data_IF_161628144471
#
_entry.id   IF_161628144471
#
_cell.length_a   1.000
_cell.length_b   1.000
_cell.length_c   1.000
_cell.angle_alpha   90.00
_cell.angle_beta   90.00
_cell.angle_gamma   90.00
#
_symmetry.space_group_name_H-M   'P 1'
#
loop_
_entity.id
_entity.type
_entity.pdbx_description
1 polymer ?
#
# COMPACT_ATOMS: atom_id res chain seq x y z
N UNK A 1 14.40 5.75 8.82
CA UNK A 1 14.71 7.72 9.89
C UNK A 1 13.28 8.12 9.93
N UNK A 2 12.20 8.13 9.29
CA UNK A 2 11.03 9.01 9.35
C UNK A 2 10.95 8.54 10.49
N UNK A 3 10.18 7.21 11.07
CA UNK A 3 9.56 6.26 11.86
C UNK A 3 10.23 6.35 13.33
N UNK A 4 11.18 6.79 13.11
CA UNK A 4 12.42 7.46 14.44
C UNK A 4 12.53 8.95 14.74
N UNK A 5 11.94 9.74 13.53
CA UNK A 5 11.77 11.08 13.78
C UNK A 5 10.82 11.27 14.57
N UNK A 6 9.92 10.36 14.63
CA UNK A 6 8.34 10.45 15.05
C UNK A 6 7.75 9.61 16.39
N UNK A 7 8.95 9.32 16.87
CA UNK A 7 9.85 8.76 17.97
C UNK A 7 8.51 7.00 17.73
N UNK A 8 8.32 6.48 16.90
CA UNK A 8 7.56 5.49 17.05
C UNK A 8 8.39 4.04 17.56
N UNK A 9 7.59 3.24 17.81
CA UNK A 9 8.48 1.97 18.22
C UNK A 9 8.01 0.96 16.82
N UNK A 10 8.90 0.76 16.75
CA UNK A 10 9.24 0.03 15.16
C UNK A 10 9.79 -1.49 15.10
N UNK A 11 8.80 -2.48 14.67
CA UNK A 11 9.02 -3.97 14.80
C UNK A 11 9.06 -4.14 13.29
N UNK A 12 10.08 -4.82 12.84
CA UNK A 12 10.09 -5.36 11.23
C UNK A 12 9.94 -7.10 11.02
N UNK A 13 9.35 -7.00 11.06
CA UNK A 13 8.51 -8.84 10.87
C UNK A 13 9.36 -9.25 9.65
N UNK A 14 10.13 -10.62 10.15
CA UNK A 14 11.55 -11.34 9.36
C UNK A 14 10.93 -12.07 8.37
N UNK A 15 9.28 -13.16 9.17
CA UNK A 15 8.86 -14.37 8.21
C UNK A 15 7.65 -14.28 7.50
N UNK A 16 7.50 -12.58 7.07
CA UNK A 16 6.51 -12.22 5.98
C UNK A 16 6.79 -12.46 4.45
N UNK A 17 6.07 -13.31 3.87
CA UNK A 17 6.24 -13.67 2.26
C UNK A 17 5.58 -12.48 1.47
N UNK A 18 5.28 -12.32 0.15
CA UNK A 18 5.07 -11.83 -0.47
C UNK A 18 3.28 -11.57 -0.48
N UNK A 19 2.58 -10.53 -0.74
CA UNK A 19 1.58 -10.42 -0.36
C UNK A 19 0.22 -11.04 -1.40
N UNK A 20 0.88 -11.84 -1.97
CA UNK A 20 0.32 -12.67 -3.49
C UNK A 20 -0.34 -12.10 -4.46
N UNK A 21 -0.10 -10.81 -4.42
CA UNK A 21 -0.40 -9.69 -5.43
C UNK A 21 -0.54 -10.43 -7.08
N UNK A 22 0.86 -10.25 -7.32
CA UNK A 22 1.58 -10.78 -8.82
C UNK A 22 0.37 -12.75 -8.96
N UNK A 23 0.90 -13.49 -8.31
CA UNK A 23 -0.03 -14.39 -8.68
C UNK A 23 -1.45 -14.26 -8.43
N UNK A 24 -2.45 -13.72 -7.90
CA UNK A 24 -4.12 -13.29 -7.82
C UNK A 24 -3.96 -12.51 -9.29
N UNK A 25 -3.21 -11.85 -9.99
CA UNK A 25 -3.33 -10.80 -11.01
C UNK A 25 -3.13 -12.08 -12.67
N UNK A 26 -2.25 -13.13 -11.80
CA UNK A 26 -1.89 -14.29 -12.86
C UNK A 26 -3.14 -15.41 -13.06
N UNK A 27 -3.61 -15.32 -11.65
CA UNK A 27 -4.81 -16.44 -11.57
C UNK A 27 -3.96 -18.03 -11.04
N UNK A 28 -2.55 -17.40 -10.78
CA UNK A 28 -1.92 -18.86 -9.80
C UNK A 28 -2.42 -18.35 -8.22
N UNK A 29 -4.11 -19.08 -8.17
CA UNK A 29 -4.82 -19.35 -6.94
C UNK A 29 -4.42 -19.90 -6.15
N UNK A 30 -3.27 -21.09 -6.17
CA UNK A 30 -2.98 -22.12 -5.23
C UNK A 30 -1.90 -21.46 -4.79
N UNK A 31 -0.60 -20.44 -5.40
CA UNK A 31 0.10 -19.74 -4.87
C UNK A 31 -0.69 -18.71 -3.86
N UNK A 32 -1.90 -18.13 -4.46
CA UNK A 32 -2.23 -16.88 -3.47
C UNK A 32 -2.78 -17.51 -2.28
N UNK A 33 -3.75 -18.71 -2.08
CA UNK A 33 -3.94 -19.23 -1.09
C UNK A 33 -2.74 -19.80 0.06
N UNK A 34 -1.42 -20.32 -0.11
CA UNK A 34 -0.20 -21.02 0.04
C UNK A 34 0.02 -19.31 0.90
N UNK A 35 0.11 -18.67 -0.07
CA UNK A 35 1.19 -17.20 0.63
C UNK A 35 -0.09 -16.37 1.76
N UNK A 36 -1.44 -16.16 1.50
CA UNK A 36 -2.30 -15.60 2.30
C UNK A 36 -2.22 -16.57 3.52
N UNK A 37 -2.76 -17.52 3.73
CA UNK A 37 -2.41 -18.85 4.66
C UNK A 37 -1.25 -18.51 5.48
N UNK A 38 -0.49 -18.47 5.06
CA UNK A 38 0.73 -18.53 5.76
C UNK A 38 0.95 -17.21 6.51
N UNK A 39 1.02 -15.98 5.65
CA UNK A 39 0.87 -14.47 6.27
C UNK A 39 -0.09 -14.52 7.16
N UNK A 40 -0.90 -15.12 7.41
CA UNK A 40 -2.42 -14.89 8.26
C UNK A 40 -2.11 -15.17 9.44
N UNK A 41 -1.73 -16.56 9.21
CA UNK A 41 -0.90 -17.12 10.38
C UNK A 41 0.39 -16.64 11.23
N UNK A 42 1.37 -16.19 10.40
CA UNK A 42 2.79 -15.53 10.91
C UNK A 42 1.90 -14.23 11.88
N UNK A 43 1.63 -13.69 10.96
CA UNK A 43 0.74 -11.83 11.59
C UNK A 43 0.03 -12.21 13.16
N UNK A 44 -0.91 -13.16 12.96
CA UNK A 44 -1.66 -13.48 14.14
C UNK A 44 -0.80 -13.91 15.54
N UNK A 45 0.83 -14.12 15.31
CA UNK A 45 1.67 -14.23 16.47
C UNK A 45 1.88 -13.07 17.11
N UNK A 46 1.42 -11.78 16.50
CA UNK A 46 2.26 -10.38 16.75
C UNK A 46 1.09 -9.56 16.60
N UNK A 47 0.24 -9.75 15.61
CA UNK A 47 -0.88 -8.78 15.66
C UNK A 47 -1.65 -7.85 16.67
N UNK A 48 -1.66 -8.31 17.65
CA UNK A 48 -2.20 -8.06 18.56
C UNK A 48 -1.52 -7.02 19.93
N UNK A 49 -0.33 -7.12 19.46
CA UNK A 49 1.28 -6.44 20.19
C UNK A 49 1.56 -4.82 19.36
N UNK A 50 0.54 -4.71 18.53
CA UNK A 50 1.12 -3.64 17.32
C UNK A 50 -0.38 -2.46 17.11
N UNK A 51 -0.20 -1.06 17.31
CA UNK A 51 -1.51 -0.53 16.84
C UNK A 51 -1.55 -0.71 15.16
N UNK A 52 -0.74 -0.70 14.29
CA UNK A 52 -1.23 -0.62 12.76
C UNK A 52 0.20 -0.91 12.29
N UNK A 53 -0.10 -1.90 11.10
CA UNK A 53 1.09 -2.35 10.19
C UNK A 53 0.61 -1.76 9.20
N UNK A 54 2.05 -0.52 8.81
CA UNK A 54 1.87 0.46 7.78
C UNK A 54 3.18 -0.12 6.46
N UNK A 55 2.00 0.09 5.40
CA UNK A 55 3.07 -0.66 4.47
C UNK A 55 3.07 0.54 3.42
N UNK A 56 4.13 0.69 3.10
CA UNK A 56 4.66 1.39 2.11
C UNK A 56 3.81 1.31 0.09
N UNK A 57 3.47 0.29 -0.04
CA UNK A 57 3.44 -0.16 -1.31
C UNK A 57 1.90 -0.21 -1.56
N UNK A 58 1.39 -0.05 -2.41
CA UNK A 58 -0.02 -0.02 -2.70
C UNK A 58 -0.96 -0.81 -2.95
N UNK A 59 -0.16 -1.62 -3.62
CA UNK A 59 -0.86 -3.22 -4.43
C UNK A 59 -0.77 -4.14 -3.30
N UNK A 60 0.55 -4.10 -2.64
CA UNK A 60 0.39 -5.09 -0.99
C UNK A 60 -0.41 -4.76 -0.04
N UNK A 61 -0.51 -3.32 0.07
CA UNK A 61 -1.53 -2.97 1.47
C UNK A 61 -3.22 -3.32 0.86
N UNK A 62 -3.67 -2.81 -0.66
CA UNK A 62 -5.16 -3.22 -1.10
C UNK A 62 -4.83 -4.53 -1.02
N UNK A 63 -4.18 -5.39 -1.20
CA UNK A 63 -4.15 -7.29 -1.36
C UNK A 63 -4.49 -7.61 0.21
N UNK A 64 -3.65 -7.22 0.87
CA UNK A 64 -3.81 -7.40 2.68
C UNK A 64 -5.21 -7.27 3.07
N UNK A 65 -5.84 -5.76 2.99
CA UNK A 65 -6.79 -5.28 3.53
C UNK A 65 -8.11 -5.74 2.76
N UNK A 66 -8.23 -5.98 1.54
CA UNK A 66 -9.37 -6.13 0.78
C UNK A 66 -9.47 -7.55 0.15
N UNK A 67 -8.29 -7.81 -0.79
CA UNK A 67 -8.40 -8.58 -1.72
C UNK A 67 -8.30 -10.28 -1.63
N UNK A 68 -7.39 -10.27 0.51
CA UNK A 68 -7.36 -11.87 1.09
C UNK A 68 -8.94 -12.27 1.58
N UNK A 69 -9.60 -10.85 1.77
CA UNK A 69 -11.25 -11.37 2.44
C UNK A 69 -12.15 -11.75 1.18
N UNK A 70 -11.86 -10.96 0.58
CA UNK A 70 -12.73 -11.39 -1.23
C UNK A 70 -11.76 -12.85 -1.30
N UNK A 71 -11.05 -13.27 -1.59
CA UNK A 71 -10.49 -14.57 -2.03
C UNK A 71 -10.93 -15.18 -1.35
N UNK A 72 -11.20 -15.43 -0.18
CA UNK A 72 -11.46 -16.20 1.02
C UNK A 72 -12.93 -16.27 0.83
N UNK A 73 -13.76 -15.89 -0.15
CA UNK A 73 -15.26 -15.70 -0.07
C UNK A 73 -16.04 -16.77 0.31
N UNK A 74 -15.65 -17.74 -0.12
CA UNK A 74 -15.78 -19.78 0.19
C UNK A 74 -15.15 -20.26 1.02
N UNK A 75 -14.10 -19.58 2.50
CA UNK A 75 -13.31 -20.15 2.88
C UNK A 75 -13.55 -19.07 4.19
N UNK A 76 -15.05 -19.55 5.02
CA UNK A 76 -15.69 -18.35 5.83
C UNK A 76 -14.46 -18.35 6.91
N UNK A 77 -13.73 -19.26 7.58
CA UNK A 77 -12.57 -19.35 9.12
C UNK A 77 -11.79 -18.15 8.25
N UNK A 78 -11.09 -18.48 6.90
CA UNK A 78 -10.28 -18.07 6.86
C UNK A 78 -10.38 -16.14 6.31
N UNK A 79 -11.60 -16.25 5.83
CA UNK A 79 -12.31 -15.07 5.63
C UNK A 79 -12.48 -13.63 6.93
N UNK A 80 -12.63 -14.55 7.80
CA UNK A 80 -12.87 -13.73 9.35
C UNK A 80 -11.54 -13.49 10.00
N UNK A 81 -10.67 -14.65 9.59
CA UNK A 81 -9.02 -14.05 9.75
C UNK A 81 -8.35 -13.09 9.00
N UNK A 82 -8.76 -13.28 7.82
CA UNK A 82 -8.53 -12.17 6.61
C UNK A 82 -8.90 -10.67 7.17
N UNK A 83 -10.22 -10.66 7.81
CA UNK A 83 -11.25 -9.35 8.03
C UNK A 83 -10.20 -9.00 8.82
N UNK A 84 -10.34 -9.82 10.01
CA UNK A 84 -9.41 -9.20 11.09
C UNK A 84 -8.32 -8.86 11.44
N UNK A 85 -7.36 -8.90 10.60
CA UNK A 85 -6.05 -8.63 10.60
C UNK A 85 -6.49 -7.46 9.55
N UNK A 86 -7.43 -7.33 8.56
CA UNK A 86 -7.52 -5.56 7.45
C UNK A 86 -7.73 -4.65 8.87
N UNK A 87 -8.02 -4.82 9.82
CA UNK A 87 -8.53 -3.92 10.64
C UNK A 87 -7.17 -2.66 10.86
N UNK A 88 -5.92 -3.12 10.80
CA UNK A 88 -4.73 -3.29 11.70
C UNK A 88 -3.87 -2.82 10.10
N UNK A 89 -4.63 -3.37 9.26
CA UNK A 89 -3.37 -2.68 7.98
C UNK A 89 -3.63 -1.52 7.43
N UNK A 90 -2.45 -0.68 6.98
CA UNK A 90 -3.06 0.65 6.62
C UNK A 90 -1.73 0.83 5.39
N UNK A 91 -1.82 1.66 4.71
CA UNK A 91 -0.93 2.59 3.63
C UNK A 91 -0.08 3.50 4.40
N UNK A 92 1.15 3.36 4.05
CA UNK A 92 2.12 3.98 5.08
C UNK A 92 1.66 6.22 4.67
N UNK A 93 1.12 6.37 3.74
CA UNK A 93 1.02 7.99 3.74
C UNK A 93 -0.04 8.09 4.17
N UNK A 94 -1.28 7.51 4.49
CA UNK A 94 -2.77 7.96 5.11
C UNK A 94 -2.17 7.68 7.05
N UNK A 95 -1.73 6.54 6.70
CA UNK A 95 -1.35 6.22 8.42
C UNK A 95 -1.03 7.28 8.88
N UNK A 96 0.29 7.72 8.21
CA UNK A 96 1.43 9.00 8.61
C UNK A 96 0.64 9.70 9.01
N UNK A 97 -0.04 10.25 7.61
CA UNK A 97 -0.59 11.66 7.71
C UNK A 97 -1.51 12.06 8.79
N UNK A 98 -2.48 10.95 8.89
CA UNK A 98 -3.69 11.22 9.83
C UNK A 98 -3.92 10.47 11.19
N UNK A 99 -2.25 9.84 11.61
CA UNK A 99 -1.81 9.29 13.04
C UNK A 99 -0.50 9.92 13.83
N UNK A 100 0.12 10.70 12.85
CA UNK A 100 1.19 11.14 13.72
C UNK A 100 1.32 12.96 13.02
N UNK A 101 2.70 13.48 13.85
CA UNK A 101 2.50 14.80 13.66
C UNK A 101 3.62 14.81 12.56
N UNK A 102 3.60 13.92 11.45
CA UNK A 102 4.66 13.81 9.68
C UNK A 102 4.52 15.36 9.18
N UNK A 103 2.92 15.89 9.20
CA UNK A 103 2.88 16.98 8.27
C UNK A 103 3.44 18.23 8.71
N UNK A 104 3.15 18.47 10.37
CA UNK A 104 3.43 19.44 10.84
C UNK A 104 5.59 19.08 10.90
N UNK A 105 6.18 18.16 11.25
CA UNK A 105 7.15 17.78 11.27
C UNK A 105 7.91 18.37 9.95
N UNK A 106 7.26 18.03 9.01
CA UNK A 106 8.25 18.23 7.49
C UNK A 106 7.90 19.97 7.59
N UNK A 107 6.49 20.45 7.82
CA UNK A 107 6.66 22.12 7.68
C UNK A 107 7.56 22.35 8.47
N UNK A 108 7.78 22.37 9.66
CA UNK A 108 8.51 23.31 10.90
C UNK A 108 10.19 22.55 10.28
N UNK A 109 10.50 21.95 9.10
CA UNK A 109 12.00 21.57 9.35
C UNK A 109 12.29 23.00 8.28
N UNK A 110 11.85 24.03 7.99
CA UNK A 110 11.75 25.22 7.07
C UNK A 110 12.76 24.23 5.68
N UNK A 111 12.68 23.45 5.69
CA UNK A 111 12.93 22.81 3.87
C UNK A 111 12.41 23.24 2.97
N UNK A 112 12.94 23.90 1.96
CA UNK A 112 11.67 24.23 1.12
C UNK A 112 12.85 23.85 -0.15
N UNK A 113 11.73 23.28 -1.02
CA UNK A 113 12.77 22.86 -2.31
C UNK A 113 12.01 23.38 -3.60
N UNK A 114 13.00 24.00 -4.18
CA UNK A 114 12.22 24.85 -5.43
C UNK A 114 11.75 24.01 -6.68
N UNK A 115 12.34 22.36 -6.47
CA UNK A 115 12.00 21.47 -7.67
C UNK A 115 10.42 21.70 -7.38
N UNK A 116 9.69 21.17 -9.35
CA UNK A 116 8.84 20.88 -9.40
C UNK A 116 8.43 19.63 -9.04
N UNK A 117 7.66 19.22 -8.47
CA UNK A 117 7.14 17.84 -8.75
C UNK A 117 5.94 17.10 -8.79
N UNK A 118 5.66 15.93 -9.36
CA UNK A 118 4.13 15.69 -9.72
C UNK A 118 4.07 14.37 -8.89
N UNK A 119 2.74 13.83 -8.43
CA UNK A 119 2.36 12.73 -8.00
C UNK A 119 1.11 12.11 -9.14
N UNK A 120 1.53 10.89 -9.31
CA UNK A 120 0.52 10.06 -9.61
C UNK A 120 -0.02 9.49 -8.85
N UNK A 121 -1.23 9.51 -9.23
CA UNK A 121 -1.85 8.40 -8.26
C UNK A 121 -2.24 7.04 -8.52
N UNK A 122 -1.54 6.66 -7.90
CA UNK A 122 -1.51 4.95 -7.85
C UNK A 122 -2.96 4.13 -7.95
N UNK A 123 -3.76 3.39 -8.85
CA UNK A 123 -4.57 2.62 -9.01
C UNK A 123 -5.16 2.17 -7.20
N UNK A 124 -4.18 0.95 -6.86
CA UNK A 124 -4.61 0.63 -5.41
C UNK A 124 -4.69 1.54 -4.51
N UNK A 125 -4.10 2.70 -4.74
CA UNK A 125 -4.04 3.28 -3.51
C UNK A 125 -5.47 4.21 -3.91
N UNK A 126 -5.98 5.07 -4.78
CA UNK A 126 -6.76 5.61 -4.95
C UNK A 126 -8.15 4.72 -5.37
N UNK A 127 -8.21 4.30 -6.37
CA UNK A 127 -9.39 3.91 -6.70
C UNK A 127 -9.83 2.33 -5.46
N UNK A 128 -9.03 1.52 -4.93
CA UNK A 128 -9.34 0.37 -4.33
C UNK A 128 -9.57 1.15 -2.51
N UNK A 129 -8.34 1.99 -2.36
CA UNK A 129 -8.13 2.54 -0.97
C UNK A 129 -8.41 4.10 -0.33
N UNK A 130 -9.05 5.08 -1.56
CA UNK A 130 -9.63 5.64 -1.66
C UNK A 130 -8.47 6.75 -0.91
N UNK A 131 -7.08 6.54 -1.14
CA UNK A 131 -6.15 7.42 -0.56
C UNK A 131 -5.77 7.86 -2.00
N UNK A 132 -5.44 9.64 -1.67
CA UNK A 132 -5.04 10.41 -3.04
C UNK A 132 -4.56 11.75 -2.44
N UNK A 133 -5.36 12.16 -1.44
CA UNK A 133 -4.89 13.20 -0.82
C UNK A 133 -3.96 13.23 0.05
N UNK A 134 -3.83 12.49 0.57
CA UNK A 134 -2.48 12.35 2.48
C UNK A 134 -1.51 12.56 1.44
N UNK A 135 -1.08 11.91 0.31
CA UNK A 135 0.81 12.03 0.28
C UNK A 135 1.01 13.23 -0.72
N UNK A 136 -0.12 14.26 -1.04
CA UNK A 136 -0.42 15.67 -1.50
C UNK A 136 0.03 16.20 -0.45
N UNK A 137 -1.02 16.03 0.35
CA UNK A 137 -0.65 16.73 1.70
C UNK A 137 0.38 16.87 2.24
N UNK A 138 1.44 15.92 2.65
CA UNK A 138 3.25 15.37 3.01
C UNK A 138 3.52 16.66 2.12
N UNK A 139 3.59 16.24 0.74
CA UNK A 139 4.42 16.93 -0.23
C UNK A 139 4.31 18.23 -0.30
N UNK A 140 3.63 18.92 -0.37
CA UNK A 140 2.94 20.35 -0.06
C UNK A 140 3.89 20.98 0.81
N UNK A 141 4.30 20.03 1.69
CA UNK A 141 4.88 20.79 2.72
C UNK A 141 6.94 21.50 2.42
N UNK A 142 7.34 20.79 1.97
CA UNK A 142 8.48 20.61 1.49
C UNK A 142 8.89 21.12 -0.25
N UNK A 143 7.88 21.03 -0.90
CA UNK A 143 7.74 20.83 -2.63
C UNK A 143 6.92 21.45 -3.23
N UNK A 144 7.07 21.72 -4.29
CA UNK A 144 6.05 22.85 -4.95
C UNK A 144 5.63 21.96 -6.14
N UNK A 145 4.45 21.38 -5.68
CA UNK A 145 3.39 20.33 -6.47
C UNK A 145 2.26 20.59 -7.42
N UNK A 146 3.15 20.28 -8.70
CA UNK A 146 2.42 20.37 -9.77
C UNK A 146 1.70 19.06 -10.27
N UNK A 147 -0.28 19.46 -10.28
CA UNK A 147 -0.59 18.60 -10.45
C UNK A 147 -0.75 17.83 -12.18
N UNK A 148 -0.61 16.14 -12.34
CA UNK A 148 -0.92 15.94 -13.53
C UNK A 148 -2.12 16.44 -14.60
N UNK A 149 -1.64 16.41 -15.60
CA UNK A 149 -3.18 16.84 -16.58
C UNK A 149 -4.13 15.71 -16.03
N UNK A 150 -3.59 14.12 -16.05
CA UNK A 150 -4.47 12.81 -15.70
C UNK A 150 -3.58 12.18 -14.78
N UNK A 151 -3.97 12.28 -13.74
CA UNK A 151 -3.54 11.66 -12.20
C UNK A 151 -3.70 10.23 -12.21
N UNK A 152 -5.16 10.18 -13.04
CA UNK A 152 -6.29 8.77 -12.78
C UNK A 152 -5.24 7.94 -14.18
N UNK A 153 -4.49 8.04 -14.84
CA UNK A 153 -4.70 7.67 -15.90
C UNK A 153 -3.72 6.29 -15.88
N UNK A 154 -4.15 4.98 -16.01
CA UNK A 154 -3.38 4.24 -15.70
C UNK A 154 -1.20 3.91 -16.53
N UNK A 155 -0.76 3.67 -15.12
CA UNK A 155 0.63 3.85 -15.78
C UNK A 155 0.78 2.95 -16.47
N UNK A 156 0.42 1.45 -17.35
CA UNK A 156 0.46 0.63 -17.96
C UNK A 156 1.26 -0.22 -17.09
N UNK A 157 1.45 -0.42 -16.11
CA UNK A 157 2.39 -1.62 -15.30
C UNK A 157 1.44 -2.99 -15.40
N UNK A 158 0.32 -3.09 -15.30
CA UNK A 158 -0.78 -4.26 -15.00
C UNK A 158 -0.39 -5.19 -14.81
N UNK A 159 0.76 -5.62 -14.03
CA UNK A 159 1.11 -6.62 -13.39
C UNK A 159 2.32 -7.11 -14.19
N UNK A 160 2.74 -8.31 -13.52
CA UNK A 160 3.75 -9.08 -14.41
C UNK A 160 3.40 -9.57 -15.96
N UNK A 161 2.16 -9.76 -16.30
CA UNK A 161 1.69 -10.20 -17.40
C UNK A 161 1.77 -9.51 -18.48
N UNK A 162 1.41 -7.95 -18.04
CA UNK A 162 1.57 -6.65 -18.76
C UNK A 162 2.84 -6.73 -19.44
N UNK A 163 3.65 -6.74 -18.52
CA UNK A 163 4.99 -6.37 -18.55
C UNK A 163 5.89 -7.32 -19.49
N UNK A 164 5.47 -8.54 -19.79
CA UNK A 164 5.94 -9.81 -20.11
C UNK A 164 5.10 -10.13 -21.50
N UNK A 165 3.88 -10.50 -21.82
CA UNK A 165 3.14 -11.00 -22.84
C UNK A 165 2.38 -9.50 -23.60
N UNK A 166 2.17 -8.79 -23.12
CA UNK A 166 1.34 -7.35 -23.17
C UNK A 166 1.84 -6.31 -23.38
N UNK A 167 3.54 -6.26 -23.53
CA UNK A 167 4.28 -5.40 -23.04
C UNK A 167 3.93 -4.05 -24.25
N UNK A 168 3.11 -3.98 -25.57
CA UNK A 168 2.98 -2.87 -26.28
C UNK A 168 1.45 -2.37 -25.81
N UNK A 169 1.09 -3.19 -25.08
CA UNK A 169 -0.62 -2.39 -24.70
C UNK A 169 -0.27 -1.39 -23.46
N UNK A 170 0.89 -2.11 -22.39
CA UNK A 170 1.31 -2.06 -21.10
C UNK A 170 2.21 -0.50 -21.83
N UNK A 171 2.92 -0.01 -22.77
CA UNK A 171 3.36 0.90 -22.87
C UNK A 171 2.16 2.07 -23.28
N UNK A 172 1.43 1.70 -24.53
CA UNK A 172 -0.09 2.29 -24.57
C UNK A 172 -0.66 2.73 -23.57
N UNK A 173 -0.79 2.00 -22.44
CA UNK A 173 -1.48 2.38 -21.58
C UNK A 173 -1.09 3.89 -20.87
N UNK A 174 0.45 3.90 -20.56
CA UNK A 174 1.60 4.57 -19.63
C UNK A 174 2.37 5.68 -20.38
#
# INVERSE_FOLDING_TARGET
KILKKLELDVMIPKKQLCCGAPAYFTGAFDTVDYLAKKNIEYFETWIDEVDAVIIPEATCSAMIKQDWEHYFHNQPEWKARAKKLSEKIFMATKWLENNTDLKNLLASSGKKFDELVTYHDPCHAKKMQGIWQEPRNLLKQNYVLKEMSDSNRCCGFGGVTMQTEKYDFAKAAG
#
